data_IF_918796325615
#
_entry.id   IF_918796325615
#
_cell.length_a   1.000
_cell.length_b   1.000
_cell.length_c   1.000
_cell.angle_alpha   90.00
_cell.angle_beta   90.00
_cell.angle_gamma   90.00
#
_symmetry.space_group_name_H-M   'P 1'
#
loop_
_entity.id
_entity.type
_entity.pdbx_description
1 polymer ?
#
# COMPACT_ATOMS: atom_id res chain seq x y z
N UNK A 1 -23.81 -6.82 0.96
CA UNK A 1 -22.40 -7.68 1.48
C UNK A 1 -21.22 -7.35 1.12
N UNK A 2 -19.99 -7.19 1.02
CA UNK A 2 -19.22 -7.00 0.70
C UNK A 2 -18.49 -8.31 -0.60
N UNK A 3 -17.87 -8.18 -1.59
CA UNK A 3 -17.86 -9.49 -2.50
C UNK A 3 -16.40 -10.07 -1.79
N UNK A 4 -15.80 -9.43 -1.02
CA UNK A 4 -14.27 -10.15 -0.58
C UNK A 4 -14.36 -9.51 0.82
N UNK A 5 -13.84 -10.69 1.67
CA UNK A 5 -13.89 -10.52 3.14
C UNK A 5 -11.80 -9.50 3.43
N UNK A 6 -11.85 -8.98 4.48
CA UNK A 6 -10.61 -8.24 4.61
C UNK A 6 -9.76 -9.63 4.36
N UNK A 7 -9.76 -10.76 4.77
CA UNK A 7 -8.42 -11.72 4.68
C UNK A 7 -8.85 -11.89 2.93
N UNK A 8 -9.87 -12.38 2.39
CA UNK A 8 -9.29 -12.35 0.76
C UNK A 8 -8.36 -10.99 0.17
N UNK A 9 -8.98 -9.47 0.38
CA UNK A 9 -8.13 -8.50 0.55
C UNK A 9 -7.03 -8.33 0.28
N UNK A 10 -6.23 -9.08 1.64
CA UNK A 10 -4.46 -9.26 2.56
C UNK A 10 -4.50 -9.93 1.28
N UNK A 11 -4.99 -11.24 0.89
CA UNK A 11 -4.23 -12.26 -0.32
C UNK A 11 -4.02 -11.68 -1.27
N UNK A 12 -5.16 -11.09 -2.37
CA UNK A 12 -5.31 -10.15 -2.78
C UNK A 12 -4.10 -9.19 -3.44
N UNK A 13 -3.65 -8.47 -2.17
CA UNK A 13 -2.77 -7.57 -2.21
C UNK A 13 -1.00 -8.18 -2.20
N UNK A 14 -1.31 -9.63 -1.27
CA UNK A 14 -0.37 -9.95 -1.45
C UNK A 14 0.39 -10.74 -2.73
N UNK A 15 -0.56 -11.30 -3.47
CA UNK A 15 -0.29 -11.92 -4.46
C UNK A 15 -0.09 -10.68 -5.68
N UNK A 16 -1.07 -9.45 -5.64
CA UNK A 16 -0.82 -9.04 -6.96
C UNK A 16 0.02 -7.76 -6.59
N UNK A 17 0.25 -7.27 -5.58
CA UNK A 17 1.08 -6.14 -5.23
C UNK A 17 2.09 -6.68 -3.73
N UNK A 18 2.78 -7.70 -4.13
CA UNK A 18 3.99 -8.06 -3.60
C UNK A 18 4.80 -7.12 -2.65
N UNK A 19 5.19 -5.83 -2.82
CA UNK A 19 5.78 -4.68 -1.80
C UNK A 19 4.89 -4.10 -0.96
N UNK A 20 3.53 -4.65 -1.09
CA UNK A 20 2.40 -3.68 -0.43
C UNK A 20 2.91 -5.31 1.30
N UNK A 21 3.33 -6.26 1.37
CA UNK A 21 3.51 -6.76 1.86
C UNK A 21 4.50 -5.94 3.12
N UNK A 22 5.46 -5.44 2.86
CA UNK A 22 6.13 -4.47 3.40
C UNK A 22 5.49 -3.40 4.16
N UNK A 23 4.58 -3.06 3.96
CA UNK A 23 4.00 -1.92 4.39
C UNK A 23 3.02 -1.86 5.97
N UNK A 24 2.92 -3.42 6.19
CA UNK A 24 1.90 -4.27 7.66
C UNK A 24 0.59 -3.33 7.03
N UNK A 25 0.05 -2.88 6.00
CA UNK A 25 -1.25 -2.70 5.75
C UNK A 25 -2.67 -3.33 6.44
N UNK A 26 -3.36 -2.34 7.37
CA UNK A 26 -4.37 -3.16 7.78
C UNK A 26 -5.76 -2.30 7.63
N UNK A 27 -6.59 -3.43 7.69
CA UNK A 27 -7.93 -3.36 7.28
C UNK A 27 -8.67 -2.98 8.76
N UNK A 28 -9.36 -2.03 8.90
CA UNK A 28 -9.69 -1.45 9.98
C UNK A 28 -11.25 -1.23 10.11
N UNK A 29 -11.98 -1.74 8.71
CA UNK A 29 -13.42 -1.56 8.52
C UNK A 29 -13.79 -1.80 7.44
N UNK A 30 -14.88 -2.42 6.85
CA UNK A 30 -14.97 -2.64 5.70
C UNK A 30 -16.72 -3.65 5.52
N UNK A 31 -17.59 -2.43 5.03
CA UNK A 31 -18.77 -2.86 4.32
C UNK A 31 -19.24 -2.22 2.94
N UNK A 32 -20.27 -2.35 2.84
CA UNK A 32 -21.18 -2.60 1.17
C UNK A 32 -20.19 -1.24 0.45
N UNK A 33 -20.28 -0.16 1.33
CA UNK A 33 -19.93 1.15 0.70
C UNK A 33 -18.34 1.85 1.26
N UNK A 34 -17.89 1.38 2.22
CA UNK A 34 -16.79 1.94 2.99
C UNK A 34 -15.53 1.31 3.34
N UNK A 35 -14.84 1.60 3.28
CA UNK A 35 -13.02 0.64 3.50
C UNK A 35 -12.28 1.44 4.56
N UNK A 36 -11.71 1.81 5.76
CA UNK A 36 -10.94 1.72 6.48
C UNK A 36 -9.80 1.02 6.79
N UNK A 37 -8.75 1.69 5.60
CA UNK A 37 -6.93 1.45 6.05
C UNK A 37 -6.23 1.63 6.95
N UNK A 38 -5.74 1.38 7.60
CA UNK A 38 -4.28 1.89 8.31
C UNK A 38 -3.25 1.86 8.06
N UNK A 39 -2.62 2.49 7.24
CA UNK A 39 -0.66 1.77 7.46
C UNK A 39 0.02 2.51 8.98
N UNK A 40 0.48 1.46 9.31
CA UNK A 40 1.29 2.18 10.39
C UNK A 40 3.01 2.08 9.75
N UNK A 41 3.53 3.80 10.47
CA UNK A 41 4.72 4.26 9.82
C UNK A 41 5.50 3.91 10.74
N UNK A 42 6.28 3.67 10.62
CA UNK A 42 7.44 3.95 11.56
C UNK A 42 8.41 5.25 11.42
N UNK A 43 9.29 5.50 12.38
CA UNK A 43 10.21 6.60 12.60
C UNK A 43 11.22 6.42 11.32
N UNK A 44 11.87 5.98 10.88
CA UNK A 44 12.42 5.65 9.75
C UNK A 44 11.79 5.74 8.05
N UNK A 45 10.10 5.87 8.31
CA UNK A 45 9.76 5.95 7.26
C UNK A 45 9.36 7.75 7.22
N UNK A 46 9.49 8.36 7.88
CA UNK A 46 9.27 9.86 7.73
C UNK A 46 10.85 11.04 7.55
N UNK A 47 10.15 11.59 6.68
CA UNK A 47 10.95 12.83 6.98
C UNK A 47 11.41 13.40 8.12
N UNK A 48 12.23 14.53 8.17
CA UNK A 48 12.69 15.13 9.10
C UNK A 48 11.27 16.29 9.07
N UNK A 49 10.55 16.15 10.22
CA UNK A 49 9.24 16.83 10.46
C UNK A 49 7.93 16.31 10.55
N UNK A 50 8.29 15.02 10.06
CA UNK A 50 7.13 14.12 10.94
C UNK A 50 6.27 13.86 9.50
N UNK A 51 6.39 14.02 8.53
CA UNK A 51 6.06 13.71 7.00
C UNK A 51 5.69 12.66 6.73
N UNK A 52 5.05 12.02 6.00
CA UNK A 52 4.96 10.82 5.05
C UNK A 52 5.44 10.49 3.62
N UNK A 53 6.34 10.49 3.59
CA UNK A 53 6.69 10.41 2.32
C UNK A 53 6.25 9.67 1.02
N UNK A 54 5.48 10.60 -0.04
CA UNK A 54 4.52 10.07 -0.79
C UNK A 54 4.89 9.25 -2.19
N UNK A 55 6.29 8.62 -2.11
CA UNK A 55 6.88 7.99 -3.12
C UNK A 55 7.81 6.78 -2.94
N UNK A 56 7.00 5.97 -2.51
CA UNK A 56 8.43 4.82 -3.33
C UNK A 56 9.08 5.08 -4.71
N UNK A 57 10.44 4.89 -4.68
CA UNK A 57 10.64 5.43 -5.75
C UNK A 57 10.30 3.99 -6.99
N UNK A 58 9.25 4.16 -7.55
CA UNK A 58 9.41 3.68 -9.05
C UNK A 58 10.73 2.95 -9.73
N UNK A 59 11.13 2.19 -10.04
CA UNK A 59 12.34 2.14 -10.68
C UNK A 59 12.23 2.76 -11.46
N UNK A 60 13.83 3.59 -12.19
CA UNK A 60 13.76 4.44 -13.15
C UNK A 60 13.32 3.21 -14.38
N UNK A 61 11.95 3.79 -14.90
CA UNK A 61 11.42 3.40 -16.22
C UNK A 61 12.62 3.77 -17.52
N UNK A 62 13.34 2.67 -17.75
CA UNK A 62 14.12 2.63 -18.63
C UNK A 62 13.23 2.15 -20.00
N UNK A 63 12.41 3.71 -20.50
CA UNK A 63 12.38 3.69 -21.90
C UNK A 63 12.29 5.19 -22.58
N UNK A 64 13.24 6.08 -22.31
CA UNK A 64 13.75 6.96 -22.87
C UNK A 64 15.16 6.63 -23.36
N UNK A 65 15.70 5.77 -24.50
CA UNK A 65 16.46 5.46 -25.56
C UNK A 65 16.16 4.84 -26.93
N UNK A 66 15.35 5.28 -27.42
CA UNK A 66 15.47 4.70 -28.88
C UNK A 66 15.21 5.93 -29.78
N UNK A 67 16.45 6.28 -30.05
CA UNK A 67 16.55 7.92 -31.24
C UNK A 67 18.01 7.46 -31.47
#
# INVERSE_FOLDING_TARGET
MPAMTPEDLHKFLAEHFPQAAHVDLRIEHLDDTTIRVRLPTKEQHLRPGGTISCASPSPPTSWARAG
#
